data_IF_448703158777
#
_entry.id   IF_448703158777
#
_cell.length_a   1.000
_cell.length_b   1.000
_cell.length_c   1.000
_cell.angle_alpha   90.00
_cell.angle_beta   90.00
_cell.angle_gamma   90.00
#
_symmetry.space_group_name_H-M   'P 1'
#
loop_
_entity.id
_entity.type
_entity.pdbx_description
1 polymer ?
2 polymer ?
3 polymer ?
4 water ?
#
loop_
_entity_poly.entity_id
_entity_poly.type
_entity_poly.pdbx_seq_one_letter_code
_entity_poly.pdbx_strand_id
2 'polydeoxyribonucleotide' '(DT)(DA)(DC)(DC)(DG)(DT)(DG)(DG)(DC)(DC)(DT)(DA)(DT)(DT)(DG)(DC)(DG)(DA)(DT)(DG)(DT)(DT)(DT)(DC)(DC)(DT)(DA)(DG)(DC)(DT)' ?
3 'polydeoxyribonucleotide' '(DA)(DG)(DC)(DT)(DA)(DG)(DG)(DA)(DA)(DA)(DC)(DA)(DT)(DC)(DG)(DC)(DA)(DA)(DT)(DA)(DG)(DG)(DC)(DC)(DA)(DC)(DG)(DG)(DT)(DA)' ?
#
# COMPACT_ATOMS: atom_id res chain seq x y z
N UNK A 8 -12.48 8.13 -6.41
CA UNK A 8 -11.50 7.07 -6.11
C UNK A 8 -12.07 5.69 -6.41
N UNK A 9 -11.34 4.85 -7.13
CA UNK A 9 -11.87 3.56 -7.56
C UNK A 9 -11.29 2.45 -6.69
N UNK A 10 -12.17 1.75 -5.97
CA UNK A 10 -11.75 0.56 -5.25
C UNK A 10 -11.22 -0.46 -6.23
N UNK A 11 -10.05 -1.04 -6.00
CA UNK A 11 -9.50 -2.04 -6.92
C UNK A 11 -10.43 -3.20 -7.18
N UNK A 12 -11.36 -3.49 -6.27
CA UNK A 12 -12.34 -4.55 -6.53
C UNK A 12 -13.25 -4.24 -7.70
N UNK A 13 -13.45 -2.95 -8.00
CA UNK A 13 -14.28 -2.61 -9.15
C UNK A 13 -13.57 -2.98 -10.46
N UNK A 14 -12.25 -2.76 -10.52
CA UNK A 14 -11.48 -3.19 -11.68
C UNK A 14 -11.47 -4.70 -11.78
N UNK A 15 -11.19 -5.39 -10.68
CA UNK A 15 -11.21 -6.84 -10.66
C UNK A 15 -12.52 -7.38 -11.21
N UNK A 16 -13.64 -6.87 -10.70
CA UNK A 16 -14.95 -7.34 -11.17
C UNK A 16 -15.21 -6.94 -12.61
N UNK A 17 -15.05 -5.65 -12.94
CA UNK A 17 -15.46 -5.19 -14.26
C UNK A 17 -14.44 -5.53 -15.34
N UNK A 18 -13.15 -5.36 -15.06
CA UNK A 18 -12.12 -5.54 -16.08
C UNK A 18 -11.69 -6.98 -16.26
N UNK A 19 -11.95 -7.86 -15.29
CA UNK A 19 -11.38 -9.20 -15.40
C UNK A 19 -12.44 -10.27 -15.22
N UNK A 20 -13.10 -10.28 -14.04
CA UNK A 20 -14.13 -11.27 -13.77
C UNK A 20 -15.20 -11.26 -14.85
N UNK A 21 -15.81 -10.10 -15.08
CA UNK A 21 -16.87 -10.05 -16.08
C UNK A 21 -16.31 -10.24 -17.49
N UNK A 22 -15.13 -9.68 -17.75
CA UNK A 22 -14.54 -9.81 -19.08
C UNK A 22 -14.35 -11.27 -19.48
N UNK A 23 -13.91 -12.11 -18.53
CA UNK A 23 -13.62 -13.50 -18.84
C UNK A 23 -14.68 -14.46 -18.33
N UNK A 24 -15.82 -13.95 -17.84
CA UNK A 24 -16.92 -14.77 -17.33
C UNK A 24 -16.42 -15.77 -16.29
N UNK A 25 -15.69 -15.26 -15.29
CA UNK A 25 -15.14 -16.05 -14.19
C UNK A 25 -15.82 -15.58 -12.91
N UNK A 26 -16.36 -16.53 -12.13
CA UNK A 26 -17.01 -16.17 -10.88
C UNK A 26 -15.97 -15.92 -9.79
N UNK A 27 -16.33 -15.13 -8.76
CA UNK A 27 -15.44 -15.01 -7.59
C UNK A 27 -15.05 -16.37 -7.01
N UNK A 28 -15.99 -17.31 -6.95
CA UNK A 28 -15.68 -18.64 -6.43
C UNK A 28 -14.67 -19.36 -7.32
N UNK A 29 -14.87 -19.30 -8.65
CA UNK A 29 -13.92 -19.95 -9.56
C UNK A 29 -12.56 -19.29 -9.47
N UNK A 30 -12.53 -17.96 -9.34
CA UNK A 30 -11.25 -17.27 -9.22
C UNK A 30 -10.53 -17.68 -7.94
N UNK A 31 -11.25 -17.74 -6.81
CA UNK A 31 -10.59 -18.11 -5.56
C UNK A 31 -9.94 -19.49 -5.66
N UNK A 32 -10.61 -20.45 -6.33
CA UNK A 32 -10.01 -21.78 -6.50
C UNK A 32 -8.72 -21.71 -7.29
N UNK A 33 -8.73 -20.97 -8.40
CA UNK A 33 -7.52 -20.82 -9.19
C UNK A 33 -6.42 -20.12 -8.42
N UNK A 34 -6.77 -19.17 -7.52
CA UNK A 34 -5.74 -18.46 -6.76
C UNK A 34 -5.27 -19.22 -5.53
N UNK A 35 -5.97 -20.30 -5.14
CA UNK A 35 -5.67 -21.04 -3.90
C UNK A 35 -5.87 -20.17 -2.67
N UNK A 36 -6.94 -19.37 -2.67
CA UNK A 36 -7.40 -18.63 -1.50
C UNK A 36 -8.88 -18.95 -1.29
N UNK A 37 -9.41 -18.52 -0.15
CA UNK A 37 -10.80 -18.82 0.19
C UNK A 37 -11.74 -17.88 -0.56
N UNK A 38 -12.93 -18.41 -0.87
CA UNK A 38 -13.96 -17.64 -1.56
C UNK A 38 -14.25 -16.29 -0.92
N UNK A 39 -14.39 -16.16 0.41
CA UNK A 39 -14.64 -14.82 0.97
C UNK A 39 -13.53 -13.84 0.71
N UNK A 40 -12.30 -14.30 0.48
CA UNK A 40 -11.23 -13.36 0.15
C UNK A 40 -11.53 -12.62 -1.15
N UNK A 41 -11.90 -13.36 -2.20
CA UNK A 41 -12.21 -12.73 -3.48
C UNK A 41 -13.54 -11.98 -3.40
N UNK A 42 -14.54 -12.58 -2.77
CA UNK A 42 -15.85 -11.92 -2.73
C UNK A 42 -15.79 -10.60 -1.98
N UNK A 43 -15.06 -10.55 -0.87
CA UNK A 43 -14.95 -9.30 -0.11
C UNK A 43 -14.26 -8.22 -0.93
N UNK A 44 -13.27 -8.59 -1.76
CA UNK A 44 -12.63 -7.62 -2.65
C UNK A 44 -13.62 -7.09 -3.67
N UNK A 45 -14.38 -7.99 -4.31
CA UNK A 45 -15.31 -7.59 -5.36
C UNK A 45 -16.44 -6.73 -4.79
N UNK A 46 -16.88 -6.99 -3.56
CA UNK A 46 -17.85 -6.14 -2.90
C UNK A 46 -17.24 -4.84 -2.38
N UNK A 47 -15.95 -4.60 -2.66
CA UNK A 47 -15.26 -3.39 -2.22
C UNK A 47 -15.31 -3.22 -0.70
N UNK A 48 -15.18 -4.33 0.02
CA UNK A 48 -15.08 -4.32 1.47
C UNK A 48 -13.71 -4.76 1.98
N UNK A 49 -12.82 -5.18 1.10
CA UNK A 49 -11.47 -5.55 1.48
C UNK A 49 -10.50 -5.01 0.44
N UNK A 50 -9.37 -4.52 0.91
CA UNK A 50 -8.34 -4.03 0.01
C UNK A 50 -7.50 -5.16 -0.52
N UNK A 51 -6.62 -4.84 -1.47
CA UNK A 51 -5.74 -5.84 -2.05
C UNK A 51 -4.42 -5.87 -1.27
N UNK A 52 -4.11 -7.01 -0.66
CA UNK A 52 -2.85 -7.19 0.03
C UNK A 52 -1.72 -7.44 -0.97
N UNK A 53 -0.48 -7.32 -0.49
CA UNK A 53 0.68 -7.64 -1.33
C UNK A 53 0.59 -9.07 -1.85
N UNK A 54 0.19 -10.00 -0.99
CA UNK A 54 0.04 -11.39 -1.41
C UNK A 54 -0.98 -11.52 -2.53
N UNK A 55 -2.14 -10.86 -2.38
CA UNK A 55 -3.18 -10.93 -3.40
C UNK A 55 -2.74 -10.26 -4.69
N UNK A 56 -1.97 -9.18 -4.60
CA UNK A 56 -1.45 -8.52 -5.79
C UNK A 56 -0.60 -9.47 -6.62
N UNK A 57 0.26 -10.26 -5.97
CA UNK A 57 1.08 -11.23 -6.68
C UNK A 57 0.20 -12.29 -7.33
N UNK A 58 -0.78 -12.83 -6.57
CA UNK A 58 -1.64 -13.88 -7.13
C UNK A 58 -2.44 -13.38 -8.31
N UNK A 59 -3.01 -12.18 -8.22
CA UNK A 59 -3.81 -11.67 -9.32
C UNK A 59 -2.94 -11.38 -10.54
N UNK A 60 -1.78 -10.74 -10.33
CA UNK A 60 -0.88 -10.51 -11.44
C UNK A 60 -0.49 -11.81 -12.12
N UNK A 61 -0.21 -12.84 -11.32
CA UNK A 61 0.25 -14.12 -11.85
C UNK A 61 -0.85 -14.81 -12.67
N UNK A 62 -2.07 -14.85 -12.13
CA UNK A 62 -3.17 -15.55 -12.79
C UNK A 62 -3.64 -14.81 -14.03
N UNK A 63 -3.85 -13.49 -13.92
CA UNK A 63 -4.39 -12.71 -15.01
C UNK A 63 -3.34 -12.14 -15.96
N UNK A 64 -2.07 -12.55 -15.82
CA UNK A 64 -1.00 -12.01 -16.67
C UNK A 64 -1.01 -10.47 -16.65
N UNK A 65 -0.97 -9.90 -15.45
CA UNK A 65 -0.80 -8.46 -15.30
C UNK A 65 0.43 -8.20 -14.43
N UNK A 66 0.85 -6.94 -14.45
CA UNK A 66 1.79 -6.44 -13.44
C UNK A 66 1.23 -6.70 -12.04
N UNK A 67 2.08 -7.18 -11.13
CA UNK A 67 1.68 -7.21 -9.73
C UNK A 67 1.62 -5.79 -9.15
N UNK A 68 2.55 -4.92 -9.54
CA UNK A 68 2.54 -3.56 -9.04
C UNK A 68 1.32 -2.78 -9.52
N UNK A 69 0.74 -3.17 -10.66
CA UNK A 69 -0.53 -2.58 -11.09
C UNK A 69 -1.58 -2.67 -10.00
N UNK A 70 -1.73 -3.86 -9.39
CA UNK A 70 -2.69 -4.02 -8.30
C UNK A 70 -2.26 -3.25 -7.06
N UNK A 71 -0.97 -3.27 -6.72
CA UNK A 71 -0.48 -2.48 -5.60
C UNK A 71 -0.80 -1.00 -5.77
N UNK A 72 -0.67 -0.49 -7.00
CA UNK A 72 -0.88 0.95 -7.23
C UNK A 72 -2.35 1.33 -7.15
N UNK A 73 -3.24 0.49 -7.69
CA UNK A 73 -4.67 0.70 -7.52
C UNK A 73 -5.02 0.81 -6.05
N UNK A 74 -4.49 -0.09 -5.23
CA UNK A 74 -4.78 -0.08 -3.81
C UNK A 74 -4.22 1.16 -3.12
N UNK A 75 -2.95 1.47 -3.39
CA UNK A 75 -2.33 2.57 -2.65
C UNK A 75 -2.99 3.90 -3.00
N UNK A 76 -3.35 4.09 -4.26
CA UNK A 76 -4.04 5.32 -4.64
C UNK A 76 -5.41 5.41 -3.97
N UNK A 77 -6.15 4.30 -3.95
CA UNK A 77 -7.45 4.30 -3.28
C UNK A 77 -7.30 4.52 -1.78
N UNK A 78 -6.33 3.85 -1.16
CA UNK A 78 -6.10 4.01 0.27
C UNK A 78 -5.73 5.45 0.61
N UNK A 79 -4.88 6.07 -0.22
CA UNK A 79 -4.46 7.44 0.05
C UNK A 79 -5.65 8.39 -0.05
N UNK A 80 -6.46 8.26 -1.12
CA UNK A 80 -7.61 9.14 -1.28
C UNK A 80 -8.64 8.92 -0.17
N UNK A 81 -8.86 7.67 0.21
CA UNK A 81 -9.83 7.40 1.28
C UNK A 81 -9.34 7.96 2.61
N UNK A 82 -8.05 7.78 2.94
CA UNK A 82 -7.51 8.40 4.15
C UNK A 82 -7.60 9.93 4.07
N UNK A 83 -7.33 10.49 2.89
CA UNK A 83 -7.33 11.95 2.78
C UNK A 83 -8.74 12.50 2.94
N UNK A 84 -9.74 11.86 2.32
CA UNK A 84 -11.12 12.31 2.49
C UNK A 84 -11.55 12.26 3.95
N UNK A 85 -11.03 11.29 4.71
CA UNK A 85 -11.43 11.18 6.12
C UNK A 85 -10.69 12.17 7.00
N UNK A 86 -9.38 12.33 6.81
CA UNK A 86 -8.56 13.06 7.76
C UNK A 86 -7.67 14.15 7.14
N UNK A 87 -7.76 14.38 5.84
CA UNK A 87 -6.89 15.35 5.19
C UNK A 87 -6.95 16.72 5.84
N UNK A 88 -8.16 17.24 6.03
CA UNK A 88 -8.29 18.62 6.51
C UNK A 88 -7.80 18.75 7.95
N UNK A 89 -8.16 17.81 8.82
CA UNK A 89 -7.65 17.83 10.19
C UNK A 89 -6.13 17.73 10.23
N UNK A 90 -5.54 16.85 9.41
CA UNK A 90 -4.07 16.76 9.36
C UNK A 90 -3.48 18.09 8.92
N UNK A 91 -4.06 18.71 7.89
CA UNK A 91 -3.55 19.99 7.41
C UNK A 91 -3.71 21.09 8.45
N UNK A 92 -4.73 20.98 9.31
CA UNK A 92 -4.95 21.98 10.34
C UNK A 92 -3.98 21.83 11.50
N UNK A 93 -3.55 20.60 11.80
CA UNK A 93 -2.69 20.42 12.95
C UNK A 93 -1.21 20.37 12.61
N UNK A 94 -0.83 20.23 11.35
CA UNK A 94 0.59 20.16 10.98
C UNK A 94 0.95 21.40 10.17
N UNK A 95 1.91 22.17 10.66
CA UNK A 95 2.42 23.30 9.87
C UNK A 95 3.64 22.85 9.07
N UNK A 96 3.64 23.05 7.74
CA UNK A 96 4.76 22.54 6.94
C UNK A 96 6.08 23.18 7.36
N UNK A 97 7.17 22.43 7.15
CA UNK A 97 8.48 22.89 7.59
C UNK A 97 8.87 24.23 6.97
N UNK A 98 8.42 24.51 5.75
CA UNK A 98 8.67 25.83 5.17
C UNK A 98 7.80 26.86 5.90
N UNK A 99 8.42 27.61 6.82
CA UNK A 99 7.70 28.64 7.59
C UNK A 99 8.67 29.37 8.51
N UNK B 8 15.85 -3.86 -1.85
CA UNK B 8 14.54 -3.27 -1.53
C UNK B 8 14.63 -2.35 -0.30
N UNK B 9 14.28 -1.07 -0.45
CA UNK B 9 14.57 -0.08 0.59
C UNK B 9 13.30 0.17 1.41
N UNK B 10 13.40 -0.11 2.71
CA UNK B 10 12.35 0.27 3.65
C UNK B 10 12.19 1.78 3.66
N UNK B 11 10.96 2.30 3.55
CA UNK B 11 10.77 3.76 3.56
C UNK B 11 11.34 4.44 4.78
N UNK B 12 11.52 3.73 5.90
CA UNK B 12 12.16 4.34 7.05
C UNK B 12 13.61 4.71 6.79
N UNK B 13 14.29 4.00 5.89
CA UNK B 13 15.65 4.36 5.55
C UNK B 13 15.71 5.71 4.84
N UNK B 14 14.78 5.94 3.91
CA UNK B 14 14.65 7.25 3.27
C UNK B 14 14.31 8.32 4.29
N UNK B 15 13.28 8.06 5.12
CA UNK B 15 12.91 9.01 6.16
C UNK B 15 14.12 9.38 7.03
N UNK B 16 14.83 8.36 7.52
CA UNK B 16 16.01 8.59 8.35
C UNK B 16 17.09 9.36 7.59
N UNK B 17 17.50 8.84 6.42
CA UNK B 17 18.69 9.37 5.77
C UNK B 17 18.39 10.63 4.95
N UNK B 18 17.25 10.67 4.26
CA UNK B 18 16.98 11.80 3.37
C UNK B 18 16.36 12.99 4.08
N UNK B 19 15.76 12.79 5.27
CA UNK B 19 15.00 13.89 5.88
C UNK B 19 15.48 14.17 7.30
N UNK B 20 15.38 13.17 8.19
CA UNK B 20 15.81 13.37 9.57
C UNK B 20 17.25 13.86 9.65
N UNK B 21 18.17 13.10 9.07
CA UNK B 21 19.57 13.51 9.13
C UNK B 21 19.81 14.78 8.34
N UNK B 22 19.13 14.93 7.20
CA UNK B 22 19.32 16.11 6.37
C UNK B 22 18.98 17.39 7.13
N UNK B 23 17.88 17.38 7.87
CA UNK B 23 17.44 18.56 8.61
C UNK B 23 17.87 18.54 10.07
N UNK B 24 18.60 17.51 10.50
CA UNK B 24 18.96 17.33 11.90
C UNK B 24 17.73 17.43 12.80
N UNK B 25 16.74 16.60 12.49
CA UNK B 25 15.51 16.50 13.27
C UNK B 25 15.47 15.10 13.88
N UNK B 26 15.24 15.04 15.20
CA UNK B 26 15.15 13.74 15.86
C UNK B 26 13.79 13.09 15.61
N UNK B 27 13.72 11.76 15.70
CA UNK B 27 12.41 11.09 15.70
C UNK B 27 11.43 11.68 16.70
N UNK B 28 11.89 12.04 17.90
CA UNK B 28 10.96 12.61 18.89
C UNK B 28 10.46 13.97 18.45
N UNK B 29 11.35 14.81 17.90
CA UNK B 29 10.92 16.12 17.41
C UNK B 29 9.95 15.97 16.25
N UNK B 30 10.23 15.02 15.35
CA UNK B 30 9.34 14.82 14.21
C UNK B 30 7.95 14.38 14.68
N UNK B 31 7.88 13.41 15.59
CA UNK B 31 6.60 12.97 16.11
C UNK B 31 5.79 14.13 16.69
N UNK B 32 6.44 15.06 17.39
CA UNK B 32 5.73 16.21 17.94
C UNK B 32 5.13 17.07 16.83
N UNK B 33 5.91 17.35 15.80
CA UNK B 33 5.40 18.14 14.68
C UNK B 33 4.26 17.40 13.97
N UNK B 34 4.36 16.06 13.84
CA UNK B 34 3.34 15.30 13.13
C UNK B 34 2.11 15.03 13.98
N UNK B 35 2.14 15.32 15.28
CA UNK B 35 1.06 14.98 16.21
C UNK B 35 0.78 13.47 16.25
N UNK B 36 1.85 12.67 16.27
CA UNK B 36 1.80 11.24 16.51
C UNK B 36 2.74 10.91 17.66
N UNK B 37 2.63 9.69 18.17
CA UNK B 37 3.48 9.28 19.29
C UNK B 37 4.88 8.95 18.80
N UNK B 38 5.86 9.15 19.69
CA UNK B 38 7.26 8.90 19.36
C UNK B 38 7.53 7.48 18.88
N UNK B 39 6.94 6.41 19.45
CA UNK B 39 7.19 5.08 18.90
C UNK B 39 6.71 4.93 17.46
N UNK B 40 5.71 5.70 17.02
CA UNK B 40 5.30 5.62 15.63
C UNK B 40 6.44 6.00 14.69
N UNK B 41 7.11 7.13 14.97
CA UNK B 41 8.22 7.53 14.12
C UNK B 41 9.42 6.61 14.34
N UNK B 42 9.69 6.27 15.61
CA UNK B 42 10.87 5.46 15.89
C UNK B 42 10.78 4.10 15.23
N UNK B 43 9.61 3.46 15.27
CA UNK B 43 9.47 2.14 14.66
C UNK B 43 9.65 2.18 13.15
N UNK B 44 9.27 3.30 12.51
CA UNK B 44 9.50 3.47 11.07
C UNK B 44 10.99 3.58 10.80
N UNK B 45 11.69 4.43 11.56
CA UNK B 45 13.12 4.67 11.31
C UNK B 45 13.95 3.42 11.55
N UNK B 46 13.55 2.59 12.53
CA UNK B 46 14.19 1.31 12.75
C UNK B 46 13.74 0.24 11.76
N UNK B 47 12.90 0.62 10.79
CA UNK B 47 12.42 -0.29 9.74
C UNK B 47 11.63 -1.47 10.31
N UNK B 48 10.89 -1.23 11.41
CA UNK B 48 10.02 -2.24 12.01
C UNK B 48 8.53 -1.96 11.82
N UNK B 49 8.17 -0.84 11.22
CA UNK B 49 6.79 -0.56 10.88
C UNK B 49 6.75 0.11 9.52
N UNK B 50 5.73 -0.23 8.73
CA UNK B 50 5.54 0.38 7.44
C UNK B 50 4.86 1.73 7.55
N UNK B 51 4.73 2.39 6.40
CA UNK B 51 4.09 3.71 6.34
C UNK B 51 2.61 3.53 6.01
N UNK B 52 1.74 4.00 6.91
CA UNK B 52 0.31 3.96 6.67
C UNK B 52 -0.11 5.13 5.78
N UNK B 53 -1.31 5.03 5.22
CA UNK B 53 -1.84 6.13 4.41
C UNK B 53 -1.89 7.43 5.23
N UNK B 54 -2.27 7.32 6.50
CA UNK B 54 -2.28 8.48 7.38
C UNK B 54 -0.90 9.09 7.51
N UNK B 55 0.11 8.26 7.78
CA UNK B 55 1.47 8.75 7.95
C UNK B 55 2.02 9.33 6.65
N UNK B 56 1.67 8.73 5.51
CA UNK B 56 2.08 9.27 4.22
C UNK B 56 1.57 10.71 4.05
N UNK B 57 0.34 10.97 4.46
CA UNK B 57 -0.20 12.32 4.39
C UNK B 57 0.55 13.26 5.33
N UNK B 58 0.76 12.84 6.58
CA UNK B 58 1.47 13.69 7.55
C UNK B 58 2.88 13.99 7.09
N UNK B 59 3.61 12.98 6.61
CA UNK B 59 4.99 13.20 6.19
C UNK B 59 5.05 14.10 4.96
N UNK B 60 4.18 13.85 3.98
CA UNK B 60 4.11 14.74 2.83
C UNK B 60 3.79 16.17 3.22
N UNK B 61 2.86 16.34 4.15
CA UNK B 61 2.47 17.67 4.61
C UNK B 61 3.64 18.38 5.30
N UNK B 62 4.31 17.71 6.23
CA UNK B 62 5.36 18.34 7.02
C UNK B 62 6.62 18.60 6.21
N UNK B 63 7.05 17.62 5.40
CA UNK B 63 8.30 17.76 4.68
C UNK B 63 8.12 18.33 3.27
N UNK B 64 6.94 18.84 2.94
CA UNK B 64 6.68 19.39 1.60
C UNK B 64 7.09 18.37 0.52
N UNK B 65 6.57 17.15 0.65
CA UNK B 65 6.73 16.14 -0.39
C UNK B 65 5.35 15.69 -0.86
N UNK B 66 5.36 14.94 -1.95
CA UNK B 66 4.18 14.18 -2.37
C UNK B 66 3.79 13.20 -1.26
N UNK B 67 2.49 13.12 -0.96
CA UNK B 67 2.04 12.01 -0.14
C UNK B 67 2.18 10.68 -0.87
N UNK B 68 1.89 10.67 -2.17
CA UNK B 68 1.96 9.41 -2.91
C UNK B 68 3.40 8.92 -3.03
N UNK B 69 4.39 9.81 -2.90
CA UNK B 69 5.79 9.39 -2.83
C UNK B 69 6.00 8.37 -1.72
N UNK B 70 5.49 8.68 -0.52
CA UNK B 70 5.64 7.75 0.59
C UNK B 70 4.81 6.49 0.38
N UNK B 71 3.62 6.63 -0.19
CA UNK B 71 2.80 5.46 -0.49
C UNK B 71 3.52 4.53 -1.46
N UNK B 72 4.23 5.09 -2.45
CA UNK B 72 4.88 4.25 -3.46
C UNK B 72 6.12 3.55 -2.89
N UNK B 73 6.89 4.25 -2.06
CA UNK B 73 8.00 3.59 -1.36
C UNK B 73 7.49 2.38 -0.58
N UNK B 74 6.41 2.55 0.18
CA UNK B 74 5.87 1.47 0.98
C UNK B 74 5.35 0.33 0.10
N UNK B 75 4.58 0.65 -0.94
CA UNK B 75 3.97 -0.40 -1.74
C UNK B 75 5.04 -1.21 -2.48
N UNK B 76 6.10 -0.55 -2.95
CA UNK B 76 7.17 -1.28 -3.62
C UNK B 76 7.92 -2.17 -2.63
N UNK B 77 8.18 -1.66 -1.43
CA UNK B 77 8.85 -2.48 -0.42
C UNK B 77 7.97 -3.65 0.00
N UNK B 78 6.67 -3.39 0.22
CA UNK B 78 5.75 -4.45 0.63
C UNK B 78 5.67 -5.54 -0.43
N UNK B 79 5.65 -5.15 -1.70
CA UNK B 79 5.54 -6.13 -2.77
C UNK B 79 6.81 -6.98 -2.87
N UNK B 80 7.99 -6.34 -2.82
CA UNK B 80 9.23 -7.11 -2.89
C UNK B 80 9.39 -8.01 -1.68
N UNK B 81 8.99 -7.54 -0.49
CA UNK B 81 9.07 -8.40 0.70
C UNK B 81 8.12 -9.58 0.59
N UNK B 82 6.88 -9.36 0.16
CA UNK B 82 5.96 -10.47 -0.02
C UNK B 82 6.48 -11.43 -1.08
N UNK B 83 7.02 -10.90 -2.18
CA UNK B 83 7.52 -11.77 -3.24
C UNK B 83 8.70 -12.60 -2.74
N UNK B 84 9.62 -11.99 -2.00
CA UNK B 84 10.77 -12.74 -1.49
C UNK B 84 10.31 -13.88 -0.59
N UNK B 85 9.28 -13.65 0.23
CA UNK B 85 8.78 -14.68 1.13
C UNK B 85 8.02 -15.77 0.38
N UNK B 86 7.10 -15.38 -0.51
CA UNK B 86 6.13 -16.31 -1.06
C UNK B 86 6.05 -16.38 -2.58
N UNK B 87 6.87 -15.61 -3.31
CA UNK B 87 6.76 -15.58 -4.75
C UNK B 87 6.82 -16.96 -5.38
N UNK B 88 7.77 -17.78 -4.96
CA UNK B 88 8.01 -19.06 -5.62
C UNK B 88 6.87 -20.03 -5.37
N UNK B 89 6.38 -20.07 -4.13
CA UNK B 89 5.22 -20.89 -3.81
C UNK B 89 3.99 -20.49 -4.62
N UNK B 90 3.70 -19.18 -4.68
CA UNK B 90 2.55 -18.72 -5.45
C UNK B 90 2.67 -19.16 -6.92
N UNK B 91 3.85 -18.95 -7.50
CA UNK B 91 4.03 -19.30 -8.90
C UNK B 91 3.92 -20.80 -9.13
N UNK B 92 4.26 -21.60 -8.11
CA UNK B 92 4.12 -23.05 -8.22
C UNK B 92 2.67 -23.47 -8.13
N UNK B 93 1.86 -22.78 -7.32
CA UNK B 93 0.50 -23.24 -7.16
C UNK B 93 -0.49 -22.61 -8.12
N UNK B 94 -0.15 -21.49 -8.78
CA UNK B 94 -1.08 -20.80 -9.67
C UNK B 94 -0.62 -20.94 -11.10
N UNK B 95 -1.43 -21.61 -11.94
CA UNK B 95 -1.11 -21.60 -13.37
C UNK B 95 -1.74 -20.38 -14.03
N UNK B 96 -0.98 -19.60 -14.80
CA UNK B 96 -1.55 -18.40 -15.43
C UNK B 96 -2.68 -18.78 -16.39
N UNK B 97 -3.63 -17.86 -16.52
CA UNK B 97 -4.81 -18.11 -17.36
C UNK B 97 -4.43 -18.40 -18.81
N UNK B 98 -3.38 -17.77 -19.32
CA UNK B 98 -2.95 -18.11 -20.68
C UNK B 98 -2.60 -19.60 -20.75
N UNK B 99 -3.22 -20.29 -21.71
CA UNK B 99 -3.31 -21.76 -21.79
C UNK B 99 -4.24 -22.34 -20.70
#
# INVERSE_FOLDING_TARGET
MATNGMRPIHPGEILRDEFLMEFDISPAALARALKVSAPTVNDIVREQRGISADMAIRLGRYFDTSAQFWMNLQSEYSLATAYAANGKQIEHEIEPLLAHG
MATNGMRPIHPGEILRDEFLMEFDISPAALARALKVSAPTVNDIVREQRGISADMAIRLGRYFDTSAQFWMNLQSEYSLATAYAANGKQIEHEIEPLLAHG
#
